data_IF_461429504653
#
_entry.id   IF_461429504653
#
_cell.length_a   1.000
_cell.length_b   1.000
_cell.length_c   1.000
_cell.angle_alpha   90.00
_cell.angle_beta   90.00
_cell.angle_gamma   90.00
#
_symmetry.space_group_name_H-M   'P 1'
#
loop_
_entity.id
_entity.type
_entity.pdbx_description
1 polymer ?
#
# COMPACT_ATOMS: atom_id res chain seq x y z
N UNK A 1 0.32 -1.74 -17.99
CA UNK A 1 0.14 -1.76 -17.19
C UNK A 1 -0.50 -1.14 -16.52
N UNK A 2 -1.16 -1.40 -14.87
CA UNK A 2 -1.60 -1.22 -13.86
C UNK A 2 -1.35 -2.25 -12.73
N UNK A 3 -0.51 -1.57 -11.77
CA UNK A 3 -0.23 -2.52 -10.15
C UNK A 3 -0.29 -1.35 -8.98
N UNK A 4 -0.82 -0.98 -8.19
CA UNK A 4 -1.63 -0.27 -7.50
C UNK A 4 -2.75 -1.01 -6.10
N UNK A 5 -1.58 -1.22 -5.15
CA UNK A 5 -1.83 -1.88 -3.93
C UNK A 5 -2.81 -1.25 -3.00
N UNK A 6 -3.37 -1.49 -2.32
CA UNK A 6 -3.98 -1.09 -1.05
C UNK A 6 -3.60 -2.00 0.14
N UNK A 7 -3.42 -1.94 1.61
CA UNK A 7 -3.10 -2.32 2.43
C UNK A 7 -4.39 -2.92 3.40
N UNK A 8 -5.48 -2.48 3.14
CA UNK A 8 -6.35 -3.28 4.24
C UNK A 8 -7.71 -2.77 3.13
N UNK A 9 -8.40 -1.96 2.61
CA UNK A 9 -9.52 -1.43 1.87
C UNK A 9 -10.44 -0.45 2.46
N UNK A 10 -11.48 -0.88 2.20
CA UNK A 10 -12.72 0.36 2.75
C UNK A 10 -13.10 -0.68 4.18
N UNK A 11 -12.67 -0.42 5.28
CA UNK A 11 -13.14 -0.87 6.58
C UNK A 11 -14.22 -0.33 6.88
N UNK A 12 -14.61 0.89 6.58
CA UNK A 12 -16.43 1.46 7.27
C UNK A 12 -17.05 0.80 6.16
N UNK A 13 -16.95 0.65 5.09
CA UNK A 13 -18.08 -0.17 4.08
C UNK A 13 -18.42 -1.56 4.86
N UNK A 14 -17.48 -2.25 5.32
CA UNK A 14 -17.68 -3.16 6.28
C UNK A 14 -18.57 -3.11 7.07
N UNK A 15 -18.33 -1.98 7.98
CA UNK A 15 -18.74 -1.72 9.16
C UNK A 15 -20.52 -1.22 8.69
N UNK A 16 -20.51 -0.53 7.95
CA UNK A 16 -21.83 -0.25 7.45
C UNK A 16 -22.46 -1.27 6.86
N UNK A 17 -22.29 -1.93 6.41
CA UNK A 17 -22.33 -3.35 5.59
C UNK A 17 -23.09 -4.12 7.11
N UNK A 18 -21.93 -4.37 8.20
CA UNK A 18 -22.56 -5.04 9.34
C UNK A 18 -23.26 -4.60 9.94
N UNK A 19 -23.51 -2.75 10.54
CA UNK A 19 -24.59 -2.52 10.64
C UNK A 19 -26.10 -2.82 10.24
N UNK A 20 -26.33 -3.20 8.72
CA UNK A 20 -27.71 -3.27 8.50
C UNK A 20 -27.77 -5.29 8.38
N UNK A 21 -26.73 -5.77 9.03
CA UNK A 21 -27.17 -7.37 9.44
C UNK A 21 -27.88 -6.78 10.90
N UNK A 22 -27.23 -5.99 11.90
CA UNK A 22 -27.40 -6.15 13.20
C UNK A 22 -29.00 -5.25 13.15
N UNK A 23 -29.38 -4.41 12.58
CA UNK A 23 -30.52 -3.92 12.32
C UNK A 23 -31.53 -4.50 11.42
N UNK A 24 -31.37 -5.86 11.03
CA UNK A 24 -32.00 -6.60 9.74
C UNK A 24 -32.53 -5.55 8.42
N UNK A 25 -31.66 -4.73 8.14
CA UNK A 25 -31.86 -3.88 7.41
C UNK A 25 -31.38 -4.45 5.80
N UNK A 26 -30.57 -5.59 5.60
CA UNK A 26 -30.00 -6.12 4.89
C UNK A 26 -30.30 -5.84 3.09
N UNK A 27 -31.68 -5.64 2.77
CA UNK A 27 -32.48 -4.66 1.79
C UNK A 27 -31.67 -3.31 0.99
N UNK A 28 -31.06 -3.40 1.86
CA UNK A 28 -30.52 -1.77 1.90
C UNK A 28 -28.88 -1.62 1.69
N UNK A 29 -28.39 -2.69 0.93
CA UNK A 29 -27.06 -3.46 1.19
C UNK A 29 -26.76 -2.98 -0.72
N UNK A 30 -25.47 -2.21 -0.83
CA UNK A 30 -25.27 -1.44 -1.97
C UNK A 30 -24.74 -2.79 -3.02
N UNK A 31 -25.74 -2.48 -3.94
CA UNK A 31 -25.17 -3.94 -5.34
C UNK A 31 -23.16 -3.46 -5.64
N UNK A 32 -22.81 -2.56 -5.34
CA UNK A 32 -21.65 -2.27 -5.24
C UNK A 32 -20.45 -2.36 -4.12
N UNK A 33 -20.98 -2.93 -2.98
CA UNK A 33 -20.52 -3.28 -1.72
C UNK A 33 -19.05 -3.97 -1.87
N UNK A 34 -19.22 -5.12 -2.92
CA UNK A 34 -18.08 -5.89 -3.59
C UNK A 34 -16.85 -5.25 -4.06
N UNK A 35 -17.17 -4.56 -5.28
CA UNK A 35 -16.21 -3.89 -5.61
C UNK A 35 -15.61 -2.63 -5.00
N UNK A 36 -16.33 -2.21 -3.69
CA UNK A 36 -15.67 -0.94 -2.76
C UNK A 36 -14.47 -1.70 -2.16
N UNK A 37 -15.04 -2.97 -1.51
CA UNK A 37 -13.98 -3.25 -0.71
C UNK A 37 -12.84 -4.52 -1.48
N UNK A 38 -12.94 -4.79 -2.47
CA UNK A 38 -11.72 -5.10 -2.57
C UNK A 38 -10.55 -4.76 -3.37
N UNK A 39 -9.63 -4.92 -2.60
CA UNK A 39 -8.16 -3.63 -2.87
C UNK A 39 -7.64 -3.77 -3.89
N UNK A 40 -7.77 -4.60 -5.15
CA UNK A 40 -7.16 -4.45 -6.42
C UNK A 40 -8.34 -3.59 -7.19
N UNK A 41 -9.48 -2.60 -6.49
CA UNK A 41 -10.36 -2.12 -7.75
C UNK A 41 -9.68 -0.77 -7.73
N UNK A 42 -8.49 -0.29 -7.23
CA UNK A 42 -7.31 0.44 -7.03
C UNK A 42 -6.83 1.09 -8.79
N UNK A 43 -6.63 -0.41 -9.00
CA UNK A 43 -5.71 -0.65 -10.26
C UNK A 43 -6.81 -1.13 -11.57
N UNK A 44 -8.02 -1.35 -11.36
CA UNK A 44 -8.93 -1.68 -12.30
C UNK A 44 -9.77 -0.42 -12.42
N UNK A 45 -9.68 0.16 -11.74
CA UNK A 45 -10.44 1.53 -12.11
C UNK A 45 -9.46 2.84 -13.00
N UNK A 46 -8.26 2.43 -12.44
CA UNK A 46 -7.09 3.22 -13.42
C UNK A 46 -7.26 2.60 -14.91
N UNK A 47 -7.14 1.05 -14.78
CA UNK A 47 -6.98 0.87 -16.17
C UNK A 47 -7.88 0.85 -17.28
N UNK A 48 -9.25 0.86 -16.47
CA UNK A 48 -10.75 1.00 -17.02
C UNK A 48 -10.75 2.76 -17.59
N UNK A 49 -10.32 3.48 -16.72
CA UNK A 49 -10.51 5.23 -17.04
C UNK A 49 -9.76 5.08 -18.41
N UNK A 50 -8.51 4.58 -18.35
CA UNK A 50 -7.60 4.66 -19.45
C UNK A 50 -7.06 4.52 -20.22
N UNK A 51 -8.07 2.73 -20.58
CA UNK A 51 -8.25 1.69 -21.23
C UNK A 51 -6.44 1.03 -21.68
N UNK A 52 -5.40 1.06 -20.25
CA UNK A 52 -4.87 0.32 -20.19
C UNK A 52 -4.95 -1.36 -20.37
N UNK A 53 -4.60 -2.08 -20.85
CA UNK A 53 -4.74 -3.66 -21.03
C UNK A 53 -3.96 -4.63 -21.12
N UNK A 54 -2.51 -3.72 -20.32
CA UNK A 54 -1.14 -4.61 -19.59
C UNK A 54 -2.18 -5.53 -18.74
N UNK A 55 -0.67 -5.96 -17.79
CA UNK A 55 -0.95 -6.40 -16.83
C UNK A 55 -1.90 -5.36 -15.32
N UNK A 56 -2.89 -5.99 -14.98
CA UNK A 56 -3.95 -5.44 -13.87
C UNK A 56 -3.20 -6.30 -12.62
N UNK A 57 -2.87 -5.33 -11.67
CA UNK A 57 -2.22 -6.24 -10.94
C UNK A 57 -2.29 -5.53 -9.45
N UNK A 58 -2.05 -6.05 -8.00
CA UNK A 58 -2.43 -5.22 -6.90
C UNK A 58 -1.51 -6.36 -5.83
N UNK A 59 -0.38 -5.96 -5.41
CA UNK A 59 0.39 -6.02 -3.96
C UNK A 59 -0.44 -5.79 -3.20
N UNK A 60 -0.36 -7.06 -2.17
CA UNK A 60 -0.97 -6.13 -0.71
C UNK A 60 -0.12 -7.23 0.50
N UNK A 61 0.49 -6.41 1.32
CA UNK A 61 1.59 -7.05 1.91
C UNK A 61 1.86 -5.54 3.13
N UNK A 62 0.22 -5.30 3.76
CA UNK A 62 0.37 -4.35 4.47
C UNK A 62 1.36 -3.19 5.03
N UNK A 63 2.10 -2.96 5.61
CA UNK A 63 3.13 -1.20 5.39
C UNK A 63 3.56 -1.25 4.10
N UNK A 64 4.21 -2.34 3.38
CA UNK A 64 4.86 -2.69 2.19
C UNK A 64 4.20 -2.42 0.93
N UNK A 65 2.94 -2.64 0.90
CA UNK A 65 2.09 -2.55 -0.05
C UNK A 65 2.57 -1.71 -1.21
N UNK A 66 3.11 -0.29 -1.13
CA UNK A 66 3.50 -0.04 -2.09
C UNK A 66 4.51 -0.17 -2.72
N UNK A 67 5.48 -0.02 -1.71
CA UNK A 67 6.71 -0.90 -1.68
C UNK A 67 6.99 -2.21 -3.10
N UNK A 68 6.06 -3.18 -3.04
CA UNK A 68 5.91 -4.45 -3.63
C UNK A 68 5.40 -4.08 -4.76
N UNK A 69 4.28 -3.33 -4.64
CA UNK A 69 3.37 -3.02 -6.45
C UNK A 69 4.67 -1.84 -7.23
N UNK A 70 5.66 -1.49 -6.68
CA UNK A 70 6.22 -0.79 -7.39
C UNK A 70 7.59 -2.13 -7.93
N UNK A 71 7.99 -2.89 -6.84
CA UNK A 71 8.78 -3.72 -7.17
C UNK A 71 8.02 -4.87 -8.10
N UNK A 72 7.44 -4.87 -7.96
CA UNK A 72 6.40 -6.08 -9.04
C UNK A 72 6.35 -5.31 -10.22
N UNK A 73 5.74 -4.29 -10.35
CA UNK A 73 5.77 -3.95 -12.01
C UNK A 73 7.21 -3.11 -12.55
N UNK A 74 8.31 -2.91 -11.98
CA UNK A 74 9.47 -2.90 -12.86
C UNK A 74 9.95 -4.21 -12.78
N UNK A 75 9.81 -5.54 -12.02
CA UNK A 75 9.96 -6.79 -12.65
C UNK A 75 8.75 -7.47 -14.03
N UNK A 76 7.67 -6.70 -13.86
CA UNK A 76 6.69 -7.22 -15.06
C UNK A 76 6.97 -6.22 -16.26
N UNK A 77 7.96 -5.14 -16.12
CA UNK A 77 8.71 -4.46 -17.10
C UNK A 77 10.41 -5.13 -17.47
N UNK A 78 10.73 -5.64 -16.70
CA UNK A 78 12.09 -6.19 -16.71
C UNK A 78 12.37 -8.01 -17.90
N UNK A 79 10.88 -7.81 -17.49
CA UNK A 79 10.63 -9.54 -18.04
C UNK A 79 9.87 -9.36 -19.57
N UNK A 80 9.72 -8.29 -19.69
CA UNK A 80 8.65 -7.98 -21.21
C UNK A 80 7.23 -8.19 -21.27
N UNK A 81 6.93 -8.11 -19.70
CA UNK A 81 5.34 -8.34 -19.71
C UNK A 81 4.82 -6.64 -20.01
N UNK A 82 5.30 -5.71 -19.80
CA UNK A 82 4.82 -4.65 -19.94
C UNK A 82 6.00 -3.13 -20.73
N UNK A 83 6.18 -2.31 -21.03
CA UNK A 83 6.70 -1.38 -21.95
C UNK A 83 6.20 -0.30 -20.69
N UNK A 84 5.21 0.32 -19.78
CA UNK A 84 5.01 1.33 -18.99
C UNK A 84 4.12 0.77 -18.40
N UNK A 85 4.19 0.79 -16.67
CA UNK A 85 3.56 0.65 -15.64
C UNK A 85 3.18 1.27 -14.75
N UNK A 86 1.68 1.91 -14.16
CA UNK A 86 1.05 2.67 -13.53
C UNK A 86 1.43 1.91 -12.02
N UNK A 87 2.11 2.91 -11.22
CA UNK A 87 2.39 1.54 -10.55
C UNK A 87 2.28 2.61 -8.78
N UNK A 88 1.90 1.73 -7.58
CA UNK A 88 2.27 2.90 -6.40
C UNK A 88 1.09 2.04 -5.34
N UNK A 89 0.75 2.55 -4.34
CA UNK A 89 -0.22 2.67 -2.93
C UNK A 89 -0.88 3.26 -3.05
N UNK A 90 -2.59 3.40 -1.90
CA UNK A 90 -3.68 4.04 -2.10
C UNK A 90 -3.86 3.26 -0.08
N UNK A 91 -3.85 4.19 0.21
CA UNK A 91 -4.95 3.92 1.92
C UNK A 91 -5.35 4.70 2.35
N UNK A 92 -6.99 4.39 3.08
CA UNK A 92 -7.81 5.49 3.17
C UNK A 92 -8.34 5.21 4.70
N UNK A 93 -8.02 4.16 5.51
CA UNK A 93 -8.30 3.96 6.77
C UNK A 93 -8.54 4.36 7.53
N UNK A 94 -8.94 5.91 8.05
CA UNK A 94 -9.04 6.46 8.98
C UNK A 94 -10.57 6.57 9.27
N UNK A 95 -10.98 5.65 10.05
CA UNK A 95 -12.17 5.27 10.41
C UNK A 95 -12.68 4.44 11.89
N UNK A 96 -13.58 4.47 12.46
CA UNK A 96 -13.76 4.26 13.99
C UNK A 96 -12.93 3.07 14.13
N UNK A 97 -13.02 1.86 13.44
CA UNK A 97 -12.99 0.60 13.63
C UNK A 97 -11.39 0.16 13.36
N UNK A 98 -10.73 1.26 12.17
CA UNK A 98 -9.38 0.78 12.08
C UNK A 98 -8.43 1.92 13.27
N UNK A 99 -9.40 2.82 13.90
CA UNK A 99 -8.57 3.31 15.16
C UNK A 99 -8.73 2.45 16.58
N UNK A 100 -9.70 2.22 16.57
CA UNK A 100 -10.04 1.21 17.24
C UNK A 100 -9.28 0.23 17.31
N UNK A 101 -8.85 -0.39 16.48
CA UNK A 101 -8.11 -1.82 16.67
C UNK A 101 -6.91 -2.01 16.22
N UNK A 102 -5.89 -0.34 16.22
CA UNK A 102 -4.66 -0.37 15.97
C UNK A 102 -4.17 0.19 17.61
N UNK A 103 -5.42 1.13 18.12
CA UNK A 103 -5.19 1.25 19.45
C UNK A 103 -4.97 0.35 20.38
N UNK A 104 -6.00 -0.68 19.94
CA UNK A 104 -6.22 -1.84 20.88
C UNK A 104 -4.64 -2.85 21.25
N UNK A 105 -4.27 -2.75 19.80
CA UNK A 105 -2.88 -3.42 18.99
C UNK A 105 -1.64 -2.78 20.12
N UNK A 106 -2.03 -1.95 20.59
CA UNK A 106 -0.92 -0.65 21.05
C UNK A 106 0.09 -0.19 20.09
N UNK A 107 -0.72 -0.08 18.95
CA UNK A 107 -0.11 0.69 17.61
C UNK A 107 0.27 2.09 17.36
N UNK A 108 -0.85 3.19 17.76
CA UNK A 108 -0.78 4.26 17.61
C UNK A 108 -0.41 5.04 19.15
N UNK A 109 0.48 5.94 18.85
CA UNK A 109 0.28 7.49 19.53
C UNK A 109 -0.76 7.35 20.35
N UNK A 110 -0.81 7.94 21.72
CA UNK A 110 -1.53 8.25 22.70
C UNK A 110 -1.83 9.43 23.50
N UNK A 111 -0.12 9.48 24.01
CA UNK A 111 0.14 10.76 24.82
C UNK A 111 0.40 12.01 23.80
N UNK A 112 0.16 12.27 23.26
CA UNK A 112 0.02 13.70 22.46
C UNK A 112 -1.19 14.01 22.02
N UNK A 113 -2.42 13.79 22.47
CA UNK A 113 -3.69 13.87 21.68
C UNK A 113 -3.74 15.62 21.86
N UNK A 114 -3.08 16.42 22.47
CA UNK A 114 -3.66 17.67 22.75
C UNK A 114 -2.71 18.05 22.20
N UNK A 115 -1.21 17.84 21.75
CA UNK A 115 -0.44 18.28 20.68
C UNK A 115 0.01 17.15 19.33
N UNK A 116 -0.70 17.28 18.03
CA UNK A 116 -1.26 16.29 16.93
C UNK A 116 0.22 16.59 16.50
N UNK A 117 0.56 17.70 16.49
CA UNK A 117 2.01 18.09 15.07
C UNK A 117 3.21 17.76 16.18
N UNK A 118 3.31 16.86 16.79
CA UNK A 118 4.39 16.62 18.05
C UNK A 118 4.29 15.27 17.60
N UNK A 119 2.93 14.41 17.55
CA UNK A 119 2.94 13.00 17.92
C UNK A 119 3.89 12.09 17.22
N UNK A 120 4.38 12.57 15.50
CA UNK A 120 5.01 11.61 14.90
C UNK A 120 6.06 12.00 15.36
N UNK A 121 7.11 10.66 15.45
CA UNK A 121 8.53 11.51 16.15
C UNK A 121 9.67 10.56 15.66
N UNK A 122 9.67 9.92 14.61
CA UNK A 122 10.88 8.76 14.48
C UNK A 122 11.96 8.95 14.94
N UNK A 123 12.68 7.83 15.96
CA UNK A 123 13.97 8.17 16.56
C UNK A 123 13.94 8.62 17.75
N UNK A 124 12.64 9.88 18.25
CA UNK A 124 12.81 9.87 19.65
C UNK A 124 12.94 9.45 20.47
N UNK A 125 13.00 9.93 22.04
CA UNK A 125 13.28 9.06 22.98
C UNK A 125 11.57 9.12 23.55
N UNK A 126 10.75 10.01 23.44
CA UNK A 126 9.42 10.53 23.74
C UNK A 126 8.38 10.15 22.50
N UNK A 127 8.70 8.79 21.97
CA UNK A 127 7.94 8.21 20.83
C UNK A 127 7.11 7.12 21.46
N UNK A 128 5.62 7.04 21.13
CA UNK A 128 4.66 6.16 22.02
C UNK A 128 3.76 5.32 20.26
N UNK A 129 4.24 5.51 19.40
CA UNK A 129 3.40 4.82 18.38
C UNK A 129 3.47 6.01 17.39
N UNK A 130 2.58 4.93 16.28
CA UNK A 130 2.63 5.80 14.86
C UNK A 130 1.77 6.35 15.15
N UNK A 131 1.20 7.83 13.90
CA UNK A 131 -0.18 8.41 13.72
C UNK A 131 -0.16 7.67 12.70
N UNK A 132 -1.69 7.26 12.20
CA UNK A 132 -2.10 7.00 11.13
C UNK A 132 -2.73 7.64 10.30
N UNK A 133 -2.24 7.62 8.57
CA UNK A 133 -2.18 9.18 7.97
C UNK A 133 -3.39 8.01 6.90
N UNK A 134 -3.73 8.97 5.54
CA UNK A 134 -4.23 8.50 4.60
C UNK A 134 -3.55 9.23 3.10
N UNK A 135 -3.85 8.53 1.90
CA UNK A 135 -3.54 9.25 0.84
C UNK A 135 -3.12 8.46 -0.11
N UNK A 136 -2.47 8.60 -1.01
CA UNK A 136 -2.05 7.88 -1.86
C UNK A 136 -0.97 8.47 -2.84
N UNK A 137 0.11 7.30 -3.51
CA UNK A 137 1.32 7.88 -4.06
C UNK A 137 1.61 6.94 -5.28
N UNK A 138 1.79 7.55 -6.67
CA UNK A 138 1.74 6.63 -7.44
C UNK A 138 2.85 7.45 -8.38
N UNK A 139 3.36 6.61 -9.10
CA UNK A 139 4.69 6.54 -9.90
C UNK A 139 4.19 5.76 -11.65
N UNK A 140 4.67 6.37 -12.69
CA UNK A 140 5.05 5.24 -13.92
C UNK A 140 6.24 5.23 -13.94
N UNK A 141 6.08 3.83 -14.02
CA UNK A 141 7.42 3.50 -14.65
C UNK A 141 7.30 3.17 -16.12
N UNK A 142 8.45 3.04 -17.06
CA UNK A 142 8.84 2.79 -17.97
C UNK A 142 10.10 2.09 -18.41
N UNK A 143 9.99 0.91 -19.69
CA UNK A 143 11.42 0.91 -20.15
C UNK A 143 12.30 1.49 -20.69
N UNK A 144 13.51 1.46 -20.63
CA UNK A 144 14.20 2.67 -20.95
C UNK A 144 14.21 3.25 -22.15
N UNK A 145 14.25 2.55 -22.96
CA UNK A 145 14.67 2.45 -24.71
C UNK A 145 13.39 3.29 -25.34
N UNK A 146 11.70 2.74 -24.68
CA UNK A 146 10.76 3.18 -24.73
C UNK A 146 10.73 4.30 -24.57
N UNK A 147 11.01 5.06 -22.93
CA UNK A 147 10.78 6.42 -22.71
C UNK A 147 12.10 7.44 -23.47
N UNK A 148 13.09 6.70 -24.22
CA UNK A 148 14.17 7.66 -24.56
C UNK A 148 13.36 8.13 -25.91
N UNK A 149 13.23 6.69 -26.67
CA UNK A 149 12.79 6.89 -28.02
C UNK A 149 11.48 7.92 -28.19
N UNK A 150 10.34 8.13 -26.86
CA UNK A 150 9.21 9.41 -27.06
C UNK A 150 9.75 10.61 -26.42
N UNK A 151 10.77 10.79 -26.06
CA UNK A 151 11.49 11.96 -25.36
C UNK A 151 11.04 12.16 -24.05
N UNK A 152 10.74 11.18 -23.50
CA UNK A 152 10.19 11.20 -22.22
C UNK A 152 11.25 12.38 -20.61
N UNK A 153 10.84 12.63 -20.10
CA UNK A 153 11.47 12.75 -19.04
C UNK A 153 11.90 12.11 -17.97
N UNK A 154 13.59 11.52 -17.43
CA UNK A 154 13.72 10.72 -16.59
C UNK A 154 13.90 10.72 -15.31
N UNK A 155 13.65 10.64 -14.31
CA UNK A 155 13.35 11.42 -13.15
C UNK A 155 14.61 10.38 -12.18
N UNK A 156 14.77 9.13 -12.17
CA UNK A 156 15.93 8.04 -12.00
C UNK A 156 15.69 6.66 -12.49
N UNK A 157 16.19 5.64 -12.74
CA UNK A 157 15.92 4.38 -12.63
C UNK A 157 16.15 3.96 -11.66
N UNK A 158 15.11 2.89 -11.26
CA UNK A 158 14.94 1.69 -10.46
C UNK A 158 16.39 0.57 -10.71
N UNK A 159 16.89 0.92 -9.76
CA UNK A 159 18.40 -0.32 -9.70
C UNK A 159 17.75 -1.63 -9.13
N UNK A 160 17.67 -1.90 -8.45
CA UNK A 160 17.19 -2.95 -7.09
C UNK A 160 16.35 -3.17 -6.45
N UNK A 161 15.44 -4.19 -6.25
CA UNK A 161 13.82 -4.75 -5.79
C UNK A 161 14.57 -5.82 -4.67
N UNK A 162 14.96 -5.86 -3.44
CA UNK A 162 14.92 -6.21 -2.21
C UNK A 162 13.90 -6.90 -1.74
N UNK A 163 13.72 -7.85 -1.29
CA UNK A 163 12.01 -8.54 -0.28
C UNK A 163 13.39 -9.47 0.42
N UNK A 164 12.53 -9.58 1.67
CA UNK A 164 12.73 -10.57 2.77
C UNK A 164 11.52 -11.04 3.56
N UNK A 165 11.55 -11.67 4.48
CA UNK A 165 10.42 -11.74 5.82
C UNK A 165 11.38 -12.38 6.86
N UNK A 166 10.96 -11.71 7.79
CA UNK A 166 11.64 -11.65 9.66
C UNK A 166 11.19 -13.19 9.88
N UNK A 167 10.14 -13.64 9.45
CA UNK A 167 9.69 -15.16 9.85
C UNK A 167 10.14 -15.29 11.78
N UNK A 168 9.43 -14.05 12.39
CA UNK A 168 9.66 -14.43 14.01
C UNK A 168 8.60 -13.74 14.25
N UNK A 169 7.56 -12.55 14.47
CA UNK A 169 6.49 -12.49 15.24
C UNK A 169 5.48 -11.44 14.04
N UNK A 170 3.98 -11.73 14.24
CA UNK A 170 3.06 -11.44 13.70
C UNK A 170 2.96 -9.75 13.51
N UNK A 171 3.59 -8.52 14.42
CA UNK A 171 3.81 -7.70 14.60
C UNK A 171 4.97 -6.88 15.19
N UNK A 172 5.71 -7.68 15.37
CA UNK A 172 6.90 -7.05 15.98
C UNK A 172 8.43 -7.61 15.37
N UNK A 173 9.36 -6.87 15.27
CA UNK A 173 10.42 -7.10 14.50
C UNK A 173 11.37 -7.94 15.29
N UNK A 174 12.60 -8.87 14.73
CA UNK A 174 13.20 -9.39 15.79
C UNK A 174 14.18 -8.52 15.98
N UNK A 175 15.11 -8.67 17.51
CA UNK A 175 15.68 -7.69 18.24
C UNK A 175 16.86 -7.19 17.05
N UNK A 176 17.53 -8.09 16.02
CA UNK A 176 18.86 -8.42 15.24
C UNK A 176 18.27 -7.14 13.65
N UNK A 177 17.00 -7.27 13.61
CA UNK A 177 16.99 -6.67 12.59
C UNK A 177 17.13 -7.25 11.28
N UNK A 178 17.47 -8.51 11.58
CA UNK A 178 17.52 -9.88 10.01
C UNK A 178 16.48 -9.57 8.94
N UNK A 179 15.53 -8.91 8.53
CA UNK A 179 14.86 -9.26 7.87
C UNK A 179 14.90 -7.80 7.37
N UNK A 180 14.95 -6.96 8.20
CA UNK A 180 15.40 -5.38 7.19
C UNK A 180 16.90 -5.56 6.06
N UNK A 181 17.73 -6.08 7.28
CA UNK A 181 19.20 -6.27 6.89
C UNK A 181 19.29 -6.58 5.47
N UNK A 182 18.39 -7.98 5.44
CA UNK A 182 18.39 -8.85 4.25
C UNK A 182 17.74 -7.96 2.75
N UNK A 183 16.38 -7.11 3.01
CA UNK A 183 15.92 -6.43 2.24
C UNK A 183 17.11 -5.61 1.61
N UNK A 184 17.70 -4.68 2.64
CA UNK A 184 18.55 -3.78 2.04
C UNK A 184 19.64 -4.56 1.34
N UNK A 185 20.39 -5.12 1.92
CA UNK A 185 21.49 -5.88 1.27
C UNK A 185 21.34 -6.52 -0.51
N UNK A 186 19.37 -7.15 -0.17
CA UNK A 186 19.61 -7.74 -1.65
C UNK A 186 19.49 -6.69 -2.75
N UNK A 187 18.54 -5.44 -2.26
CA UNK A 187 18.52 -4.26 -3.17
C UNK A 187 20.12 -4.06 -3.74
N UNK A 188 20.53 -4.05 -2.85
CA UNK A 188 22.37 -3.58 -3.15
C UNK A 188 23.23 -4.01 -3.94
N UNK A 189 22.85 -5.53 -4.02
CA UNK A 189 23.17 -6.70 -5.07
C UNK A 189 22.67 -6.89 -6.29
N UNK A 190 21.54 -6.01 -7.04
CA UNK A 190 21.03 -5.93 -8.18
C UNK A 190 21.70 -4.83 -9.08
#
# INVERSE_FOLDING_TARGET
>A
GVSIGGGIGSVSDMLDSAQLICEKRLRRLSPFFVPRILINMASGHVSMKYGFQGPNHAAVTACATGSHSIGDAMRMIQFGDADVMVTGGTESSIDALSIAGFCRSRALTTKYNSLPQEASRPFDSGRDGFVIGEGSGVLVLEELEHAKNRGAKIYAEIRGYGMSGDAYHITQPPSDGRGAILAMTRALRQ
#
